data_IF_265891132111
#
_entry.id   IF_265891132111
#
_cell.length_a   1.000
_cell.length_b   1.000
_cell.length_c   1.000
_cell.angle_alpha   90.00
_cell.angle_beta   90.00
_cell.angle_gamma   90.00
#
_symmetry.space_group_name_H-M   'P 1'
#
loop_
_entity.id
_entity.type
_entity.pdbx_description
1 polymer ?
#
# COMPACT_ATOMS: atom_id res chain seq x y z
N UNK A 1 25.25 -1.56 1.84
CA UNK A 1 23.97 -2.33 2.46
C UNK A 1 23.92 -3.34 1.02
N UNK A 2 23.78 -4.66 1.80
CA UNK A 2 22.99 -5.53 0.87
C UNK A 2 21.89 -5.88 0.31
N UNK A 3 21.60 -6.05 -0.42
CA UNK A 3 20.39 -6.25 -0.57
C UNK A 3 19.56 -7.30 -0.94
N UNK A 4 19.48 -7.97 0.07
CA UNK A 4 18.92 -8.81 0.19
C UNK A 4 17.58 -8.74 0.93
N UNK A 5 16.86 -7.67 1.50
CA UNK A 5 15.31 -7.40 1.65
C UNK A 5 15.11 -6.90 0.96
N UNK A 6 15.91 -6.08 -0.46
CA UNK A 6 14.84 -5.45 -1.21
C UNK A 6 14.55 -6.86 -2.32
N UNK A 7 15.71 -8.18 -2.83
CA UNK A 7 15.01 -8.31 -3.55
C UNK A 7 14.07 -9.63 -2.68
N UNK A 8 13.97 -9.39 -1.57
CA UNK A 8 12.45 -10.32 -1.08
C UNK A 8 11.29 -9.65 -1.13
N UNK A 9 11.60 -8.35 -0.89
CA UNK A 9 10.35 -7.43 -1.48
C UNK A 9 9.70 -7.45 -2.88
N UNK A 10 10.80 -7.68 -3.62
CA UNK A 10 10.53 -7.30 -5.06
C UNK A 10 9.93 -9.26 -5.76
N UNK A 11 10.46 -10.11 -5.37
CA UNK A 11 10.00 -11.42 -5.64
C UNK A 11 8.54 -11.27 -5.00
N UNK A 12 8.38 -11.03 -3.55
CA UNK A 12 6.42 -11.15 -2.94
C UNK A 12 5.84 -10.04 -3.77
N UNK A 13 6.16 -8.50 -4.50
CA UNK A 13 5.80 -7.89 -5.19
C UNK A 13 5.20 -8.92 -6.36
N UNK A 14 6.28 -9.19 -7.17
CA UNK A 14 5.83 -9.81 -8.18
C UNK A 14 5.17 -11.30 -8.37
N UNK A 15 5.03 -11.95 -7.23
CA UNK A 15 4.28 -12.79 -6.84
C UNK A 15 2.55 -12.61 -7.00
N UNK A 16 2.41 -11.19 -6.36
CA UNK A 16 1.37 -10.77 -6.27
C UNK A 16 0.21 -9.83 -7.39
N UNK A 17 1.55 -9.22 -8.36
CA UNK A 17 0.98 -8.81 -9.74
C UNK A 17 1.11 -9.56 -10.79
N UNK A 18 1.31 -10.52 -10.68
CA UNK A 18 0.76 -12.25 -11.54
C UNK A 18 -0.67 -12.92 -11.02
N UNK A 19 -0.73 -12.53 -9.59
CA UNK A 19 -2.33 -12.93 -9.11
C UNK A 19 -3.17 -11.51 -8.95
N UNK A 20 -3.28 -10.77 -10.03
CA UNK A 20 -3.76 -9.64 -9.73
C UNK A 20 -5.51 -10.36 -9.97
N UNK A 21 -6.42 -9.64 -9.00
CA UNK A 21 -7.23 -10.33 -8.71
C UNK A 21 -8.75 -9.64 -9.80
N UNK A 22 -9.73 -10.07 -10.27
CA UNK A 22 -10.68 -9.35 -11.47
C UNK A 22 -11.91 -9.63 -11.01
N UNK A 23 -13.26 -9.12 -10.87
CA UNK A 23 -14.00 -9.03 -10.86
C UNK A 23 -15.25 -9.81 -11.30
N UNK A 24 -15.24 -10.49 -10.98
CA UNK A 24 -16.62 -11.46 -11.59
C UNK A 24 -18.19 -11.59 -10.81
N UNK A 25 -18.83 -11.05 -11.14
CA UNK A 25 -20.35 -11.20 -10.40
C UNK A 25 -21.35 -12.26 -10.69
N UNK A 26 -22.30 -13.06 -10.17
CA UNK A 26 -22.98 -13.98 -9.92
C UNK A 26 -24.15 -13.71 -9.59
N UNK A 27 -24.72 -14.04 -10.26
CA UNK A 27 -26.64 -13.38 -9.65
C UNK A 27 -26.86 -14.67 -8.49
N UNK A 28 -27.63 -13.64 -7.69
CA UNK A 28 -27.91 -13.94 -6.43
C UNK A 28 -29.33 -14.86 -6.83
N UNK A 29 -29.93 -14.45 -7.54
CA UNK A 29 -31.41 -14.44 -8.10
C UNK A 29 -31.37 -15.14 -10.03
N UNK A 30 -32.52 -15.63 -10.63
CA UNK A 30 -32.35 -15.70 -11.44
C UNK A 30 -33.06 -14.62 -12.70
N UNK A 31 -33.28 -13.99 -12.11
CA UNK A 31 -33.41 -12.47 -12.58
C UNK A 31 -32.55 -11.44 -12.95
N UNK A 32 -31.97 -11.83 -11.97
CA UNK A 32 -30.32 -10.90 -11.94
C UNK A 32 -29.28 -11.05 -12.64
N UNK A 33 -29.43 -12.53 -13.43
CA UNK A 33 -28.22 -12.87 -14.37
C UNK A 33 -28.15 -11.85 -15.45
N UNK A 34 -28.83 -11.24 -15.60
CA UNK A 34 -28.77 -9.98 -17.14
C UNK A 34 -27.84 -8.87 -16.72
N UNK A 35 -28.31 -8.90 -14.58
CA UNK A 35 -27.36 -7.38 -14.34
C UNK A 35 -26.09 -7.75 -14.05
N UNK A 36 -26.29 -8.77 -13.27
CA UNK A 36 -24.63 -9.94 -13.25
C UNK A 36 -23.33 -9.97 -14.20
N UNK A 37 -24.46 -10.03 -15.34
CA UNK A 37 -23.56 -10.01 -16.42
C UNK A 37 -22.87 -8.84 -17.04
N UNK A 38 -23.56 -8.28 -17.05
CA UNK A 38 -23.36 -6.78 -17.24
C UNK A 38 -22.27 -6.12 -16.57
N UNK A 39 -22.71 -6.10 -15.24
CA UNK A 39 -21.44 -5.56 -14.11
C UNK A 39 -20.00 -6.54 -14.53
N UNK A 40 -20.09 -7.71 -14.41
CA UNK A 40 -18.85 -8.35 -14.98
C UNK A 40 -18.38 -7.66 -15.94
N UNK A 41 -18.51 -7.49 -17.07
CA UNK A 41 -18.13 -6.39 -18.18
C UNK A 41 -17.78 -5.25 -18.24
N UNK A 42 -18.66 -4.12 -17.24
CA UNK A 42 -18.73 -2.94 -16.61
C UNK A 42 -17.74 -2.59 -16.15
N UNK A 43 -18.02 -3.24 -15.06
CA UNK A 43 -16.92 -2.61 -13.64
C UNK A 43 -15.32 -2.69 -14.47
N UNK A 44 -14.79 -4.05 -14.77
CA UNK A 44 -13.70 -3.81 -14.68
C UNK A 44 -12.92 -2.77 -16.09
N UNK A 45 -14.19 -2.48 -16.83
CA UNK A 45 -13.80 -1.24 -17.95
C UNK A 45 -13.57 0.00 -16.78
N UNK A 46 -14.60 0.20 -15.93
CA UNK A 46 -14.42 1.11 -14.65
C UNK A 46 -13.30 1.34 -14.24
N UNK A 47 -12.45 0.19 -13.53
CA UNK A 47 -11.56 0.07 -12.77
C UNK A 47 -10.37 0.25 -13.62
N UNK A 48 -10.70 0.48 -14.84
CA UNK A 48 -9.14 0.41 -15.82
C UNK A 48 -9.30 1.82 -16.21
N UNK A 49 -10.31 2.47 -15.68
CA UNK A 49 -10.18 4.01 -16.48
C UNK A 49 -9.94 4.52 -15.01
N UNK A 50 -10.20 4.28 -14.20
CA UNK A 50 -9.46 4.66 -12.94
C UNK A 50 -8.47 3.89 -12.16
N UNK A 51 -7.48 4.33 -13.24
CA UNK A 51 -6.00 3.49 -13.23
C UNK A 51 -5.85 2.41 -12.04
N UNK A 52 -6.71 1.53 -12.48
CA UNK A 52 -6.05 0.58 -11.35
C UNK A 52 -5.38 -0.50 -11.28
N UNK A 53 -4.27 -0.41 -12.44
CA UNK A 53 -3.34 -1.23 -11.77
C UNK A 53 -2.14 -0.60 -11.68
N UNK A 54 -1.82 1.14 -11.83
CA UNK A 54 -1.27 1.87 -11.60
C UNK A 54 -0.97 1.42 -9.70
N UNK A 55 -2.60 1.79 -9.19
CA UNK A 55 -3.01 1.82 -8.05
C UNK A 55 -2.73 0.53 -7.41
N UNK A 56 -3.26 -0.68 -7.77
CA UNK A 56 -2.72 -1.89 -7.34
C UNK A 56 -1.34 -2.37 -6.80
N UNK A 57 -0.75 -1.74 -8.13
CA UNK A 57 0.92 -1.68 -8.04
C UNK A 57 1.57 -1.13 -6.83
N UNK A 58 1.05 -0.13 -6.01
CA UNK A 58 1.54 0.85 -5.19
C UNK A 58 0.98 0.29 -4.72
N UNK A 59 -0.31 -0.27 -3.77
CA UNK A 59 -1.01 -1.15 -2.54
C UNK A 59 -0.13 -2.09 -2.32
N UNK A 60 0.15 -2.81 -3.55
CA UNK A 60 0.76 -3.86 -2.91
C UNK A 60 2.14 -3.63 -2.63
N UNK A 61 2.89 -3.08 -3.27
CA UNK A 61 4.31 -2.49 -3.20
C UNK A 61 4.43 -2.39 -1.25
N UNK A 62 3.57 -1.30 -1.33
CA UNK A 62 3.59 -0.62 0.30
C UNK A 62 2.93 -1.54 1.44
N UNK A 63 1.89 -2.07 0.88
CA UNK A 63 0.75 -3.53 1.79
C UNK A 63 2.25 -4.41 2.44
N UNK A 64 3.57 -4.69 1.47
CA UNK A 64 4.61 -5.49 1.91
C UNK A 64 5.64 -4.82 2.85
N UNK A 65 6.08 -3.61 2.36
CA UNK A 65 7.05 -2.78 3.16
C UNK A 65 6.65 -2.42 4.28
N UNK A 66 5.39 -1.89 4.58
CA UNK A 66 4.86 -1.52 5.41
C UNK A 66 3.76 -2.06 6.96
N UNK A 67 3.26 -3.41 5.69
CA UNK A 67 2.77 -3.93 6.32
C UNK A 67 1.33 -3.80 6.33
N UNK A 68 0.96 -2.21 5.55
CA UNK A 68 -0.74 -1.87 5.65
C UNK A 68 -0.51 -1.31 4.39
N UNK A 69 -1.52 -1.85 3.51
CA UNK A 69 -1.77 -0.96 2.23
C UNK A 69 -3.66 -0.61 2.79
N UNK A 70 -3.86 0.63 2.08
CA UNK A 70 -4.81 1.23 2.51
C UNK A 70 -5.58 1.88 0.80
N UNK A 71 -6.67 1.55 0.67
CA UNK A 71 -7.33 1.93 -0.65
C UNK A 71 -8.80 3.10 -0.33
N UNK A 72 -8.86 4.22 -0.79
CA UNK A 72 -9.92 4.92 -0.93
C UNK A 72 -10.73 4.86 -2.51
N UNK A 73 -12.10 4.99 -2.52
CA UNK A 73 -12.99 4.80 -3.33
C UNK A 73 -14.07 5.76 -3.06
N UNK A 74 -13.96 6.84 -4.12
CA UNK A 74 -14.73 7.93 -4.19
C UNK A 74 -15.42 8.33 -5.14
N UNK A 75 -16.43 9.46 -5.03
CA UNK A 75 -16.91 9.50 -6.35
C UNK A 75 -16.23 11.56 -6.20
N UNK A 76 -16.27 11.22 -7.69
CA UNK A 76 -15.60 12.79 -8.10
C UNK A 76 -16.50 13.29 -9.32
N UNK A 77 -17.17 14.56 -9.00
CA UNK A 77 -18.40 14.99 -10.04
C UNK A 77 -17.63 16.04 -10.91
N UNK A 78 -16.50 15.86 -10.91
CA UNK A 78 -15.58 16.99 -11.91
C UNK A 78 -15.00 16.23 -13.15
N UNK A 79 -15.58 14.97 -13.10
CA UNK A 79 -14.76 13.78 -14.11
C UNK A 79 -15.66 14.07 -15.16
N UNK A 80 -15.21 13.05 -16.14
CA UNK A 80 -15.86 13.16 -17.25
C UNK A 80 -16.80 14.87 -17.94
N UNK A 81 -16.56 15.59 -17.94
CA UNK A 81 -17.15 16.80 -18.40
C UNK A 81 -18.28 17.17 -16.99
N UNK A 82 -18.16 17.05 -15.69
CA UNK A 82 -19.45 17.03 -14.78
C UNK A 82 -20.51 16.20 -14.73
N UNK A 83 -20.08 14.87 -15.85
CA UNK A 83 -20.86 13.39 -15.37
C UNK A 83 -20.58 13.31 -13.98
N UNK A 84 -19.10 13.46 -13.88
CA UNK A 84 -18.61 12.61 -12.62
C UNK A 84 -17.93 10.88 -12.72
N UNK A 85 -17.04 10.87 -12.15
CA UNK A 85 -16.89 9.19 -11.89
C UNK A 85 -16.40 8.68 -10.52
N UNK A 86 -16.14 7.11 -10.61
CA UNK A 86 -15.45 6.70 -9.95
C UNK A 86 -13.89 7.31 -9.77
N UNK A 87 -13.33 7.27 -8.16
CA UNK A 87 -11.96 7.19 -8.69
C UNK A 87 -11.68 6.32 -7.52
N UNK A 88 -10.55 5.64 -7.75
CA UNK A 88 -9.71 4.71 -6.53
C UNK A 88 -8.56 5.03 -6.63
N UNK A 89 -7.94 5.65 -5.50
CA UNK A 89 -6.47 5.51 -5.10
C UNK A 89 -5.75 4.89 -4.19
N UNK A 90 -4.34 5.13 -4.21
CA UNK A 90 -4.01 4.16 -3.22
C UNK A 90 -3.38 4.97 -2.07
N UNK A 91 -4.20 5.59 -0.47
CA UNK A 91 -4.20 6.12 0.51
C UNK A 91 -2.96 5.97 1.25
N UNK A 92 -1.84 6.88 1.56
CA UNK A 92 -0.63 6.72 2.31
C UNK A 92 -1.06 6.53 3.62
N UNK A 93 -0.54 5.48 4.58
CA UNK A 93 -0.87 5.37 5.69
C UNK A 93 -0.77 6.31 6.65
N UNK A 94 0.56 7.08 6.52
CA UNK A 94 0.81 8.11 7.31
C UNK A 94 -0.28 9.11 7.16
N UNK A 95 -0.99 9.38 6.45
CA UNK A 95 -2.27 10.51 6.40
C UNK A 95 -3.80 9.75 6.67
N UNK A 96 -3.47 8.51 7.03
CA UNK A 96 -4.96 8.22 7.53
C UNK A 96 -5.39 7.97 9.60
N UNK A 97 -6.20 8.66 9.92
CA UNK A 97 -5.84 8.19 11.51
C UNK A 97 -7.47 7.54 11.79
N UNK A 98 -7.79 6.64 13.00
CA UNK A 98 -8.84 6.01 13.06
C UNK A 98 -8.97 5.86 14.55
N UNK A 99 -10.02 5.65 15.11
CA UNK A 99 -10.31 5.38 16.69
C UNK A 99 -9.35 4.30 17.13
N UNK A 100 -8.18 4.58 18.43
CA UNK A 100 -7.37 3.60 18.80
C UNK A 100 -8.29 2.21 19.35
N UNK A 101 -7.55 1.10 19.50
CA UNK A 101 -8.01 -0.33 19.54
C UNK A 101 -9.14 -1.04 18.74
N UNK A 102 -9.29 -0.02 17.46
CA UNK A 102 -10.53 -0.24 16.39
C UNK A 102 -9.27 -1.58 15.51
N UNK A 103 -10.46 -2.61 15.57
CA UNK A 103 -9.80 -3.92 14.54
C UNK A 103 -10.67 -4.21 12.87
N UNK A 104 -11.96 -3.61 12.94
CA UNK A 104 -12.22 -2.90 11.65
C UNK A 104 -12.51 -1.67 11.29
N UNK A 105 -11.80 -0.56 10.47
CA UNK A 105 -12.25 0.61 10.37
C UNK A 105 -13.08 0.59 9.94
N UNK A 106 -14.12 -0.05 9.59
CA UNK A 106 -16.10 0.11 9.86
C UNK A 106 -16.19 0.79 10.88
N UNK A 107 -16.11 0.07 11.97
CA UNK A 107 -16.67 0.16 13.10
C UNK A 107 -16.07 1.36 13.83
N UNK A 108 -14.95 2.13 13.45
CA UNK A 108 -14.41 3.08 14.36
C UNK A 108 -15.86 4.28 14.04
N UNK A 109 -15.54 5.09 14.82
CA UNK A 109 -16.76 6.52 15.19
C UNK A 109 -16.43 7.15 14.33
N UNK A 110 -14.88 7.36 14.07
CA UNK A 110 -14.55 8.92 12.74
C UNK A 110 -13.00 8.09 12.34
N UNK A 111 -12.92 8.51 11.56
CA UNK A 111 -11.90 8.43 10.45
C UNK A 111 -10.93 9.95 10.17
N UNK A 112 -9.80 10.29 10.22
CA UNK A 112 -9.29 11.43 9.72
C UNK A 112 -8.50 11.43 8.24
N UNK A 113 -8.57 11.85 6.98
CA UNK A 113 -7.65 12.19 6.38
C UNK A 113 -7.03 13.20 6.09
N UNK A 114 -5.55 13.27 6.33
CA UNK A 114 -5.12 14.96 5.64
C UNK A 114 -4.12 14.80 4.52
N UNK A 115 -4.31 16.02 3.87
CA UNK A 115 -4.07 16.53 3.08
C UNK A 115 -3.07 17.32 2.63
N UNK A 116 -2.12 17.75 2.40
CA UNK A 116 -1.37 19.39 1.99
C UNK A 116 -1.55 19.65 0.82
N UNK A 117 -2.17 20.63 0.76
CA UNK A 117 -3.02 21.51 -0.22
C UNK A 117 -2.21 22.58 -0.60
N UNK A 118 -1.98 23.13 -1.58
CA UNK A 118 -1.28 24.83 -2.03
C UNK A 118 -2.48 25.77 -1.82
N UNK A 119 -1.53 26.57 -0.93
CA UNK A 119 -2.53 27.53 -0.43
C UNK A 119 -3.25 28.66 -1.02
N UNK A 120 -3.05 28.59 -2.39
CA UNK A 120 -3.62 29.27 -3.62
C UNK A 120 -4.78 28.55 -4.10
N UNK A 121 -4.63 27.79 -4.08
CA UNK A 121 -5.30 26.56 -5.05
C UNK A 121 -6.62 26.64 -4.14
N UNK A 122 -6.32 26.72 -2.42
CA UNK A 122 -7.29 26.18 -1.42
C UNK A 122 -8.15 27.74 -1.58
N UNK A 123 -7.77 28.54 -1.31
CA UNK A 123 -8.18 30.12 -1.51
C UNK A 123 -9.04 30.00 -2.79
N UNK A 124 -8.45 29.81 -3.84
CA UNK A 124 -9.24 29.51 -5.31
C UNK A 124 -10.69 29.25 -5.07
N UNK A 125 -10.52 27.70 -4.40
CA UNK A 125 -11.77 27.03 -3.96
C UNK A 125 -12.64 27.30 -3.30
N UNK A 126 -12.33 27.99 -2.08
CA UNK A 126 -13.04 28.58 -0.73
C UNK A 126 -13.07 29.90 -0.64
N UNK A 127 -13.20 31.13 -1.44
CA UNK A 127 -12.75 32.72 -1.28
C UNK A 127 -13.15 33.42 -0.16
N UNK A 128 -14.85 32.63 0.23
CA UNK A 128 -15.37 33.76 1.20
C UNK A 128 -15.25 32.52 2.89
N UNK A 129 -14.54 31.60 2.60
CA UNK A 129 -13.98 31.08 3.76
C UNK A 129 -12.54 31.24 4.29
N UNK A 130 -11.67 31.48 3.37
CA UNK A 130 -10.29 32.02 3.62
C UNK A 130 -9.89 32.94 3.25
N UNK A 131 -10.19 33.84 4.20
CA UNK A 131 -9.24 34.91 4.47
C UNK A 131 -7.82 35.37 4.32
N UNK A 132 -7.31 36.65 3.66
CA UNK A 132 -5.93 36.84 4.02
C UNK A 132 -5.04 35.93 5.27
N UNK A 133 -5.49 36.10 6.32
CA UNK A 133 -5.25 35.18 7.24
C UNK A 133 -5.04 34.08 7.34
N UNK A 134 -5.36 33.12 6.47
CA UNK A 134 -5.11 31.73 6.58
C UNK A 134 -3.96 31.08 6.93
N UNK A 135 -3.14 31.25 7.67
CA UNK A 135 -1.60 30.89 7.78
C UNK A 135 -1.13 29.52 7.57
N UNK A 136 -0.03 29.97 6.66
CA UNK A 136 0.47 29.25 5.69
C UNK A 136 1.22 28.34 6.40
N UNK A 137 1.32 26.94 6.30
CA UNK A 137 1.97 25.67 6.65
C UNK A 137 3.70 26.07 6.86
N UNK A 138 4.09 26.79 7.42
CA UNK A 138 5.33 27.59 6.82
C UNK A 138 6.31 27.02 8.12
N UNK A 139 5.89 26.89 9.35
CA UNK A 139 6.32 26.98 10.43
C UNK A 139 7.18 26.03 11.32
N UNK A 140 7.32 25.47 12.41
CA UNK A 140 7.46 24.42 12.81
C UNK A 140 7.18 23.61 13.54
N UNK A 141 5.79 23.89 13.33
CA UNK A 141 4.51 22.54 13.25
C UNK A 141 4.78 21.53 11.53
N UNK A 142 4.81 21.90 11.32
CA UNK A 142 5.51 21.46 9.75
C UNK A 142 5.79 19.86 9.60
N UNK A 143 7.18 19.92 11.15
CA UNK A 143 7.65 18.89 11.44
C UNK A 143 6.83 17.74 12.09
N UNK A 144 5.26 17.72 12.59
CA UNK A 144 4.59 17.04 12.98
C UNK A 144 4.14 16.33 11.55
N UNK A 145 4.14 16.56 10.23
CA UNK A 145 3.10 15.79 9.71
C UNK A 145 4.50 15.09 9.00
N UNK A 146 4.16 13.82 9.31
CA UNK A 146 4.56 12.69 8.75
C UNK A 146 4.73 12.03 7.34
N UNK A 147 5.72 13.21 6.13
CA UNK A 147 5.57 12.88 5.19
C UNK A 147 7.12 12.13 4.75
N UNK A 148 6.89 11.41 3.48
CA UNK A 148 8.42 11.70 2.57
C UNK A 148 9.21 12.43 2.32
N UNK A 149 8.40 13.04 1.97
CA UNK A 149 9.21 14.97 1.41
C UNK A 149 9.67 15.72 2.65
N UNK A 150 9.48 15.04 4.06
CA UNK A 150 9.48 16.32 4.74
C UNK A 150 11.02 16.86 5.34
N UNK A 151 12.16 16.78 4.54
CA UNK A 151 13.17 17.52 5.25
C UNK A 151 13.20 18.67 4.26
N UNK A 152 12.41 18.96 3.42
CA UNK A 152 12.89 20.14 2.63
C UNK A 152 11.86 21.59 2.78
N UNK A 153 11.86 22.53 3.84
CA UNK A 153 10.96 23.46 4.64
C UNK A 153 10.09 24.58 3.05
N UNK A 154 11.03 24.56 2.25
CA UNK A 154 10.88 25.10 1.09
C UNK A 154 9.95 24.61 -0.13
N UNK A 155 9.52 22.83 0.38
CA UNK A 155 8.24 22.26 -0.28
C UNK A 155 7.17 22.49 0.72
N UNK A 156 7.21 22.91 1.73
CA UNK A 156 6.26 23.24 2.42
C UNK A 156 5.74 24.57 3.05
N UNK A 157 6.57 25.27 2.01
CA UNK A 157 5.96 27.01 2.19
C UNK A 157 4.98 26.81 1.19
N UNK A 158 4.00 27.61 1.38
CA UNK A 158 2.61 27.78 0.78
C UNK A 158 1.94 26.65 0.86
N UNK A 159 2.19 25.57 1.70
CA UNK A 159 0.76 24.23 1.50
C UNK A 159 -0.18 24.38 2.57
N UNK A 160 -1.20 24.12 2.56
CA UNK A 160 -2.17 24.16 4.13
C UNK A 160 -2.60 22.96 4.38
N UNK A 161 -2.46 22.35 5.38
CA UNK A 161 -2.95 21.27 6.43
C UNK A 161 -4.46 21.12 5.93
N UNK A 162 -5.12 20.41 5.38
CA UNK A 162 -6.52 20.11 5.03
C UNK A 162 -6.52 18.65 5.91
N UNK A 163 -7.62 18.51 6.59
CA UNK A 163 -8.00 17.51 7.41
C UNK A 163 -9.94 17.28 7.46
N UNK A 164 -9.48 15.58 6.21
CA UNK A 164 -11.10 15.57 6.15
C UNK A 164 -11.48 14.59 7.49
N UNK A 165 -12.89 15.04 7.67
CA UNK A 165 -13.38 14.17 9.07
C UNK A 165 -14.02 13.66 8.41
N UNK A 166 -13.97 12.00 8.43
CA UNK A 166 -15.44 11.25 8.28
C UNK A 166 -15.85 10.59 9.68
N UNK A 167 -17.20 10.86 9.92
CA UNK A 167 -18.15 10.72 11.44
C UNK A 167 -19.15 9.69 11.11
N UNK A 168 -18.73 8.48 12.11
CA UNK A 168 -20.24 7.98 11.76
C UNK A 168 -21.57 8.44 12.42
N UNK A 169 -22.41 8.72 12.35
CA UNK A 169 -23.63 9.16 13.00
C UNK A 169 -24.77 8.13 12.84
N UNK A 170 -25.79 8.02 13.03
CA UNK A 170 -27.43 7.50 12.78
C UNK A 170 -27.88 8.48 12.82
N UNK A 171 -28.78 8.27 11.91
CA UNK A 171 -29.65 8.84 11.05
C UNK A 171 -31.47 8.69 11.51
N UNK A 172 -32.50 9.55 11.62
CA UNK A 172 -33.56 9.44 12.20
C UNK A 172 -34.24 8.15 12.04
N UNK A 173 -34.18 6.95 11.07
CA UNK A 173 -34.97 6.68 10.56
C UNK A 173 -33.75 5.60 11.38
N UNK A 174 -32.72 5.49 11.93
CA UNK A 174 -32.47 4.52 12.62
C UNK A 174 -30.86 3.88 11.50
N UNK A 175 -30.80 3.95 9.95
CA UNK A 175 -29.93 3.78 9.58
C UNK A 175 -28.49 4.40 9.99
N UNK A 176 -27.08 3.69 9.57
CA UNK A 176 -25.93 4.31 9.79
C UNK A 176 -25.58 4.67 8.56
N UNK A 177 -25.09 6.09 8.66
CA UNK A 177 -24.43 7.54 7.67
C UNK A 177 -22.93 7.98 8.31
N UNK A 178 -22.84 8.49 7.33
CA UNK A 178 -21.36 8.49 7.62
C UNK A 178 -21.32 10.38 6.73
N UNK A 179 -20.86 11.04 7.78
CA UNK A 179 -20.95 12.75 7.37
C UNK A 179 -19.30 13.34 6.85
N UNK A 180 -19.20 14.29 6.38
CA UNK A 180 -17.78 14.37 5.69
C UNK A 180 -17.61 15.82 6.40
N UNK A 181 -16.55 16.36 6.69
CA UNK A 181 -16.45 17.66 7.38
C UNK A 181 -14.75 18.14 6.86
N UNK A 182 -15.10 18.78 5.89
CA UNK A 182 -13.46 19.41 5.55
C UNK A 182 -13.36 20.23 6.41
N UNK A 183 -11.86 20.47 6.87
CA UNK A 183 -11.09 21.62 7.36
C UNK A 183 -10.05 22.03 7.28
N UNK A 184 -9.59 23.38 6.88
CA UNK A 184 -8.43 24.03 6.83
C UNK A 184 -8.16 24.71 8.49
N UNK A 185 -6.96 24.48 8.82
CA UNK A 185 -6.75 24.78 10.23
C UNK A 185 -7.95 25.10 10.77
N UNK A 186 -8.05 26.03 11.96
CA UNK A 186 -9.65 26.42 12.17
C UNK A 186 -11.19 26.71 12.03
N UNK A 187 -10.80 26.47 10.64
CA UNK A 187 -12.05 26.54 9.86
C UNK A 187 -12.55 25.54 9.07
N UNK A 188 -14.06 25.41 9.24
CA UNK A 188 -14.71 24.05 8.64
C UNK A 188 -14.57 24.82 6.70
N UNK A 189 -14.19 24.28 5.83
CA UNK A 189 -14.86 24.67 4.50
C UNK A 189 -16.06 24.00 4.05
N UNK A 190 -16.26 22.63 4.56
CA UNK A 190 -17.60 21.81 4.18
C UNK A 190 -17.88 21.02 4.88
N UNK A 191 -19.14 20.95 5.00
CA UNK A 191 -19.95 19.72 6.05
C UNK A 191 -20.92 19.20 5.29
N UNK A 192 -21.29 18.14 5.32
CA UNK A 192 -22.60 17.00 4.87
C UNK A 192 -23.34 17.74 5.53
N UNK A 193 -22.77 17.75 7.64
CA UNK A 193 -24.28 17.92 8.52
C UNK A 193 -24.49 19.11 8.12
N UNK A 194 -24.35 20.34 7.51
CA UNK A 194 -25.14 21.76 7.45
C UNK A 194 -25.68 21.72 6.22
N UNK A 195 -25.26 20.60 5.58
CA UNK A 195 -26.07 20.15 4.37
C UNK A 195 -27.79 19.53 4.24
N UNK A 196 -28.43 20.55 3.57
CA UNK A 196 -29.62 19.67 4.25
C UNK A 196 -29.94 18.71 3.15
N UNK A 197 -29.16 18.39 1.91
CA UNK A 197 -29.80 17.36 1.11
C UNK A 197 -28.50 15.91 1.78
N UNK A 198 -27.71 16.37 2.45
CA UNK A 198 -26.51 15.32 3.10
C UNK A 198 -27.10 15.08 4.05
N UNK A 199 -27.42 15.78 4.98
CA UNK A 199 -27.54 15.56 6.94
C UNK A 199 -28.55 14.41 7.46
N UNK A 200 -29.31 13.99 6.43
CA UNK A 200 -30.04 12.83 6.75
C UNK A 200 -29.74 11.60 5.58
N UNK A 201 -28.69 11.84 4.56
CA UNK A 201 -28.51 10.73 4.16
C UNK A 201 -26.70 10.49 3.98
N UNK A 202 -26.24 11.36 4.50
CA UNK A 202 -24.44 11.08 4.51
C UNK A 202 -24.23 11.74 3.64
N UNK A 203 -22.59 11.51 3.05
CA UNK A 203 -22.28 11.84 2.10
C UNK A 203 -22.37 10.40 1.00
N UNK A 204 -22.48 9.07 1.31
CA UNK A 204 -23.21 8.23 0.51
C UNK A 204 -24.03 7.76 1.10
N UNK A 205 -24.93 7.12 0.00
CA UNK A 205 -26.31 6.21 0.53
C UNK A 205 -25.95 4.89 1.28
N UNK A 206 -24.94 4.53 0.83
CA UNK A 206 -24.17 3.08 2.08
C UNK A 206 -23.93 3.15 3.03
N UNK A 207 -23.77 4.28 3.69
CA UNK A 207 -23.51 4.89 4.95
C UNK A 207 -21.84 3.85 5.58
N UNK A 208 -21.03 3.50 4.70
CA UNK A 208 -19.75 3.19 5.07
C UNK A 208 -18.63 4.28 4.64
N UNK A 209 -17.30 3.74 5.34
CA UNK A 209 -16.58 4.52 5.40
C UNK A 209 -15.84 4.38 3.47
N UNK A 210 -15.00 5.15 2.53
CA UNK A 210 -14.98 5.06 1.37
C UNK A 210 -13.56 4.23 1.52
N UNK A 211 -13.19 3.78 2.49
CA UNK A 211 -11.31 3.31 2.94
C UNK A 211 -11.76 1.68 3.29
N UNK A 212 -10.43 1.21 2.31
CA UNK A 212 -10.06 -0.17 2.82
C UNK A 212 -9.11 -0.43 3.20
N UNK A 213 -8.51 -0.93 4.14
CA UNK A 213 -7.19 -1.27 4.83
C UNK A 213 -7.15 -3.00 5.04
N UNK A 214 -6.23 -3.08 4.48
CA UNK A 214 -5.75 -4.58 4.56
C UNK A 214 -4.32 -4.75 4.61
N UNK A 215 -3.84 -6.02 5.98
CA UNK A 215 -2.73 -6.17 6.52
C UNK A 215 -2.30 -7.08 6.34
N UNK A 216 -0.68 -7.04 5.56
CA UNK A 216 0.14 -8.07 5.55
C UNK A 216 0.28 -8.74 6.65
N UNK A 217 0.56 -8.51 8.08
CA UNK A 217 0.32 -9.82 8.35
C UNK A 217 0.00 -9.12 9.93
N UNK A 218 -1.66 -9.31 10.15
CA UNK A 218 -2.58 -8.51 11.58
C UNK A 218 -1.47 -8.57 12.84
N UNK A 219 -1.87 -7.52 13.24
CA UNK A 219 -1.46 -7.70 14.24
C UNK A 219 -2.87 -7.92 15.63
N UNK A 220 -2.88 -8.47 16.40
CA UNK A 220 -4.44 -8.83 17.48
C UNK A 220 -4.52 -7.53 18.02
N UNK A 221 -5.87 -7.22 17.94
CA UNK A 221 -6.43 -5.81 18.50
C UNK A 221 -6.49 -4.68 18.04
N UNK A 222 -5.38 -4.55 16.82
CA UNK A 222 -5.49 -3.46 16.02
C UNK A 222 -5.57 -3.36 14.63
N UNK A 223 -5.58 -2.23 14.21
CA UNK A 223 -5.93 -2.40 12.60
C UNK A 223 -4.38 -2.10 12.12
N UNK A 224 -3.22 -2.20 12.67
CA UNK A 224 -2.22 -2.18 11.95
C UNK A 224 -1.07 -3.72 11.91
N UNK A 225 -0.57 -3.34 10.64
CA UNK A 225 -0.17 -4.92 10.12
C UNK A 225 1.33 -4.82 10.28
N UNK A 226 2.16 -5.64 10.48
CA UNK A 226 3.61 -6.09 10.38
C UNK A 226 4.13 -6.44 8.96
N UNK A 227 4.82 -5.37 8.01
CA UNK A 227 5.39 -5.79 7.27
C UNK A 227 6.52 -6.18 6.93
N UNK A 228 6.94 -6.67 6.04
CA UNK A 228 8.39 -7.47 5.78
C UNK A 228 9.68 -6.86 6.34
N UNK A 229 9.58 -4.98 5.85
CA UNK A 229 10.38 -4.57 6.82
C UNK A 229 10.54 -4.85 7.94
N UNK A 230 9.68 -4.78 8.75
CA UNK A 230 9.44 -4.59 9.91
C UNK A 230 10.35 -5.88 10.87
N UNK A 231 9.93 -7.30 9.82
CA UNK A 231 10.21 -8.20 10.05
C UNK A 231 11.85 -8.29 10.16
N UNK A 232 12.26 -8.29 9.41
CA UNK A 232 13.66 -8.29 8.59
C UNK A 232 15.09 -6.90 8.95
N UNK A 233 14.73 -6.12 9.65
CA UNK A 233 15.19 -4.67 9.56
C UNK A 233 16.20 -5.00 10.39
N UNK A 234 16.05 -5.54 11.57
CA UNK A 234 17.27 -6.11 12.62
C UNK A 234 18.47 -7.13 11.53
N UNK A 235 17.88 -8.17 11.36
CA UNK A 235 18.45 -8.86 10.47
C UNK A 235 19.70 -8.60 9.30
N UNK A 236 18.81 -7.76 8.90
CA UNK A 236 19.63 -6.63 7.44
C UNK A 236 20.58 -6.01 7.87
N UNK A 237 20.19 -5.22 9.13
CA UNK A 237 21.21 -4.37 10.02
C UNK A 237 22.57 -4.50 10.55
N UNK A 238 22.47 -6.25 11.22
CA UNK A 238 23.42 -7.23 11.32
C UNK A 238 24.24 -7.35 9.98
N UNK A 239 23.54 -7.94 9.40
CA UNK A 239 24.50 -7.99 8.03
C UNK A 239 25.07 -6.99 6.88
N UNK A 240 24.74 -6.29 7.34
CA UNK A 240 25.20 -4.96 7.27
C UNK A 240 26.36 -4.63 8.07
N UNK A 241 26.27 -4.68 9.39
CA UNK A 241 27.28 -4.58 10.29
C UNK A 241 28.64 -5.37 9.94
N UNK A 242 27.99 -6.82 10.03
CA UNK A 242 29.31 -7.51 9.85
C UNK A 242 29.93 -8.15 8.52
N UNK A 243 29.16 -6.96 6.92
CA UNK A 243 29.66 -6.57 5.92
C UNK A 243 30.71 -5.36 5.93
N UNK A 244 30.24 -4.54 7.03
CA UNK A 244 31.07 -3.13 7.26
C UNK A 244 32.89 -4.03 8.18
N UNK A 245 32.26 -5.04 9.26
CA UNK A 245 33.47 -5.41 9.44
C UNK A 245 34.67 -6.39 8.66
N UNK A 246 33.59 -7.01 7.78
CA UNK A 246 34.25 -8.05 6.77
C UNK A 246 35.39 -7.21 5.91
N UNK A 247 34.72 -6.12 5.50
CA UNK A 247 35.89 -4.95 4.49
C UNK A 247 36.85 -4.54 5.10
N UNK A 248 36.15 -3.72 6.48
CA UNK A 248 37.38 -2.73 6.98
C UNK A 248 38.55 -4.09 7.68
N UNK A 249 38.47 -4.94 7.92
CA UNK A 249 39.47 -6.35 8.39
C UNK A 249 40.03 -6.63 6.96
N UNK A 250 39.51 -6.75 5.81
CA UNK A 250 40.44 -6.63 4.41
C UNK A 250 40.78 -6.32 4.24
N UNK A 251 41.18 -4.59 4.04
CA UNK A 251 41.51 -3.34 3.91
C UNK A 251 42.69 -3.46 5.17
N UNK A 252 42.55 -3.75 6.34
CA UNK A 252 43.94 -3.68 7.25
C UNK A 252 44.71 -5.08 7.19
N UNK A 253 43.80 -6.23 6.81
CA UNK A 253 44.81 -7.33 6.17
C UNK A 253 45.57 -6.79 5.15
N UNK A 254 45.16 -6.33 4.13
CA UNK A 254 45.65 -6.20 2.67
C UNK A 254 46.96 -5.32 2.68
N UNK A 255 46.82 -4.43 3.93
CA UNK A 255 47.93 -3.33 3.85
C UNK A 255 48.87 -4.35 4.90
N UNK A 256 50.47 -4.42 4.25
CA UNK A 256 51.69 -4.43 5.30
C UNK A 256 51.85 -3.28 6.06
N UNK A 257 51.79 -3.41 7.21
CA UNK A 257 52.67 -2.77 8.22
C UNK A 257 53.22 -3.36 9.49
N UNK A 258 54.47 -2.07 9.20
CA UNK A 258 55.58 -2.21 9.57
C UNK A 258 55.77 -1.51 11.13
N UNK A 259 56.52 -1.98 12.65
CA UNK A 259 56.82 -2.04 13.47
C UNK A 259 58.36 -1.39 13.19
N UNK A 260 58.68 -0.47 13.78
CA UNK A 260 59.72 -0.05 13.69
C UNK A 260 60.15 0.73 14.49
N UNK A 261 61.76 0.11 15.41
CA UNK A 261 62.44 1.37 16.48
C UNK A 261 62.58 2.55 16.17
N UNK A 262 62.83 3.58 16.60
CA UNK A 262 63.22 4.98 16.09
C UNK A 262 64.67 4.92 16.10
N UNK A 263 65.20 4.58 16.92
CA UNK A 263 66.90 4.27 17.04
C UNK A 263 67.12 2.77 16.09
N UNK A 264 66.19 2.08 14.88
CA UNK A 264 66.57 0.94 14.53
C UNK A 264 67.45 0.76 13.71
N UNK A 265 68.11 2.14 13.12
CA UNK A 265 69.13 2.40 11.98
C UNK A 265 68.41 1.88 10.40
N UNK A 266 66.94 1.57 10.61
CA UNK A 266 66.05 1.76 9.19
C UNK A 266 65.62 2.53 8.42
N UNK A 267 65.70 3.22 7.73
CA UNK A 267 65.04 4.54 7.25
C UNK A 267 62.74 3.86 7.00
N UNK A 268 62.42 4.08 7.16
CA UNK A 268 60.72 3.75 7.04
C UNK A 268 60.49 3.97 5.55
N UNK A 269 61.08 5.33 5.15
CA UNK A 269 60.73 5.42 3.21
C UNK A 269 61.53 4.67 2.75
N UNK A 270 62.57 4.36 3.01
CA UNK A 270 63.13 3.03 2.34
C UNK A 270 61.84 1.51 2.16
N UNK A 271 61.58 1.18 3.31
CA UNK A 271 60.43 0.24 3.74
C UNK A 271 59.36 0.72 2.75
N UNK A 272 58.72 1.36 2.34
CA UNK A 272 57.33 1.96 1.96
C UNK A 272 57.93 2.01 0.34
N UNK A 273 58.89 2.02 0.09
CA UNK A 273 59.31 2.53 -1.53
C UNK A 273 59.60 1.16 -1.87
N UNK A 274 58.51 0.67 -3.09
CA UNK A 274 58.45 -1.01 -3.82
C UNK A 274 59.29 -0.87 -4.89
N UNK A 275 60.27 0.17 -5.43
CA UNK A 275 60.78 0.10 -6.50
C UNK A 275 62.27 -0.37 -5.65
N UNK A 276 62.94 -0.60 -4.34
CA UNK A 276 64.12 -0.75 -3.60
C UNK A 276 63.81 -2.23 -4.20
N UNK A 277 64.43 -2.72 -4.20
CA UNK A 277 64.76 -4.38 -4.33
C UNK A 277 65.56 -4.72 -2.52
N UNK A 278 66.79 -3.86 -2.69
CA UNK A 278 67.36 -3.41 -1.37
C UNK A 278 67.30 -2.30 -0.70
N UNK A 279 67.01 -3.04 1.21
CA UNK A 279 67.16 -1.89 1.98
C UNK A 279 68.46 -1.86 3.04
N UNK A 280 69.04 -0.98 2.71
CA UNK A 280 70.35 -0.91 3.54
C UNK A 280 70.05 -0.38 5.06
N UNK A 281 71.20 -0.77 5.49
CA UNK A 281 70.59 -0.38 7.13
C UNK A 281 72.23 0.35 7.92
N UNK A 282 71.74 1.53 8.29
CA UNK A 282 72.89 2.32 9.20
C UNK A 282 74.10 1.49 9.87
N UNK A 283 73.40 0.30 10.65
CA UNK A 283 73.72 0.06 11.72
C UNK A 283 72.90 -1.74 11.76
N UNK A 284 73.96 -2.56 12.91
CA UNK A 284 73.71 -3.95 12.95
C UNK A 284 71.97 -3.91 13.34
N UNK A 285 71.28 -4.58 12.63
CA UNK A 285 69.96 -4.86 12.44
C UNK A 285 69.87 -5.71 12.87
N UNK A 286 68.81 -6.12 14.61
CA UNK A 286 68.33 -6.99 15.32
C UNK A 286 66.90 -7.53 14.62
N UNK A 287 66.61 -8.34 14.51
CA UNK A 287 65.30 -8.75 14.65
C UNK A 287 63.94 -7.66 14.99
N UNK A 288 64.24 -7.99 16.23
CA UNK A 288 63.60 -6.90 16.72
C UNK A 288 63.61 -5.21 16.30
N UNK A 289 64.42 -4.53 15.79
CA UNK A 289 64.36 -3.84 14.97
C UNK A 289 63.05 -3.35 13.91
N UNK A 290 62.82 -3.96 12.97
CA UNK A 290 62.02 -4.05 12.20
C UNK A 290 61.52 -5.76 12.36
N UNK A 291 59.56 -5.05 12.59
CA UNK A 291 58.89 -6.72 12.23
C UNK A 291 57.81 -6.19 11.38
N UNK A 292 57.19 -7.02 10.88
CA UNK A 292 55.61 -7.12 10.32
C UNK A 292 54.56 -7.27 11.37
N UNK A 293 53.78 -6.35 10.90
CA UNK A 293 52.37 -6.21 11.66
C UNK A 293 51.25 -7.33 11.19
N UNK A 294 51.33 -8.04 11.49
CA UNK A 294 50.05 -8.71 10.40
C UNK A 294 48.84 -8.61 11.12
N UNK A 295 47.84 -8.24 10.43
CA UNK A 295 46.11 -8.25 11.14
C UNK A 295 46.26 -9.46 10.91
N UNK A 296 45.53 -10.19 12.02
CA UNK A 296 44.59 -11.26 12.07
C UNK A 296 43.66 -11.25 11.38
N UNK A 297 43.57 -12.73 10.18
CA UNK A 297 42.41 -12.95 9.56
C UNK A 297 41.01 -12.91 10.15
N UNK A 298 40.19 -12.45 9.91
CA UNK A 298 38.18 -12.95 10.46
C UNK A 298 38.46 -14.26 10.93
N UNK A 299 38.15 -14.06 12.14
CA UNK A 299 37.31 -15.79 12.64
C UNK A 299 36.04 -16.12 11.57
N UNK A 300 36.17 -17.44 11.50
CA UNK A 300 35.28 -17.96 10.20
C UNK A 300 33.78 -17.98 10.92
N UNK A 301 33.69 -17.93 12.37
CA UNK A 301 32.61 -17.66 13.41
C UNK A 301 31.72 -16.03 12.54
N UNK A 302 32.31 -15.30 12.27
CA UNK A 302 31.84 -14.00 11.20
C UNK A 302 31.21 -14.45 9.97
N UNK A 303 31.83 -14.98 9.26
CA UNK A 303 31.11 -15.12 7.99
C UNK A 303 29.61 -16.54 8.39
N UNK A 304 30.18 -17.51 9.11
CA UNK A 304 29.10 -18.33 9.53
C UNK A 304 27.64 -17.55 10.37
N UNK A 305 27.69 -16.63 10.72
CA UNK A 305 27.08 -15.70 11.76
C UNK A 305 26.18 -14.76 10.20
N UNK A 306 27.38 -14.27 9.34
CA UNK A 306 26.13 -13.51 8.23
C UNK A 306 25.64 -14.57 7.61
N UNK A 307 26.03 -15.87 7.15
CA UNK A 307 25.34 -16.54 6.28
C UNK A 307 23.86 -16.92 6.90
N UNK A 308 24.05 -17.40 8.46
CA UNK A 308 22.78 -17.83 9.01
C UNK A 308 21.47 -16.28 8.83
N UNK A 309 22.11 -15.34 9.24
CA UNK A 309 21.06 -14.15 9.25
C UNK A 309 20.26 -14.17 7.46
N UNK A 310 21.43 -14.09 6.67
CA UNK A 310 21.35 -14.32 5.70
C UNK A 310 19.81 -15.57 5.34
N UNK A 311 20.34 -16.59 5.73
CA UNK A 311 19.35 -17.29 5.45
C UNK A 311 17.93 -17.23 6.08
N UNK A 312 18.12 -16.65 7.56
CA UNK A 312 16.69 -16.76 8.22
C UNK A 312 16.01 -15.42 7.88
N UNK A 313 16.84 -14.56 7.54
CA UNK A 313 15.82 -13.45 6.46
C UNK A 313 15.09 -14.08 5.12
N UNK A 314 15.79 -14.92 4.57
CA UNK A 314 15.21 -16.08 3.41
C UNK A 314 14.12 -16.73 3.85
N UNK A 315 14.06 -17.39 4.55
CA UNK A 315 12.97 -18.18 5.54
C UNK A 315 12.28 -17.55 6.13
N UNK A 316 12.36 -16.22 6.77
CA UNK A 316 11.29 -15.43 6.88
C UNK A 316 10.00 -14.33 5.84
N UNK A 317 10.97 -14.55 4.77
CA UNK A 317 10.42 -13.81 3.37
C UNK A 317 9.51 -14.90 3.07
N UNK A 318 9.86 -15.98 3.40
CA UNK A 318 9.05 -17.20 2.52
C UNK A 318 9.99 -17.63 1.07
N UNK A 319 11.09 -16.94 1.24
CA UNK A 319 11.66 -16.43 -0.39
C UNK A 319 12.74 -17.61 -0.57
N UNK A 320 12.71 -18.60 -1.02
CA UNK A 320 13.73 -19.62 -0.90
C UNK A 320 14.19 -19.86 -1.90
N UNK A 321 15.39 -20.45 -2.11
CA UNK A 321 15.57 -20.40 -3.69
C UNK A 321 15.69 -21.07 -4.67
N UNK A 322 14.16 -22.30 -4.80
CA UNK A 322 14.16 -22.62 -5.38
C UNK A 322 12.69 -22.35 -6.21
N UNK A 323 11.85 -20.79 -5.26
CA UNK A 323 11.22 -20.42 -5.98
C UNK A 323 11.69 -18.79 -7.13
N UNK A 324 13.28 -19.21 -6.65
CA UNK A 324 13.93 -18.38 -7.64
C UNK A 324 14.64 -18.75 -8.99
N UNK A 325 14.45 -20.47 -8.73
CA UNK A 325 15.32 -21.22 -9.99
C UNK A 325 16.67 -21.82 -9.53
N UNK A 326 16.53 -21.67 -8.10
CA UNK A 326 17.65 -22.45 -7.71
C UNK A 326 17.09 -23.72 -8.00
N UNK A 327 18.43 -25.05 -7.88
CA UNK A 327 17.84 -26.05 -7.82
C UNK A 327 18.76 -26.27 -6.77
N UNK A 328 18.00 -27.50 -5.77
CA UNK A 328 18.76 -27.68 -4.32
C UNK A 328 19.89 -28.79 -4.87
N UNK A 329 21.03 -29.29 -4.61
CA UNK A 329 21.88 -30.31 -5.48
C UNK A 329 21.09 -31.62 -4.95
N UNK A 330 20.68 -32.29 -6.27
CA UNK A 330 20.60 -33.99 -5.88
C UNK A 330 19.24 -33.93 -6.04
N UNK A 331 18.18 -32.92 -6.84
CA UNK A 331 16.99 -33.21 -6.85
C UNK A 331 16.52 -32.59 -8.54
N UNK A 332 16.47 -33.80 -9.29
CA UNK A 332 16.54 -33.71 -10.64
C UNK A 332 15.23 -33.91 -11.24
N UNK A 333 14.28 -34.82 -10.53
CA UNK A 333 13.03 -35.22 -10.91
C UNK A 333 11.69 -34.04 -10.91
N UNK A 334 11.13 -34.07 -12.21
CA UNK A 334 10.02 -32.43 -12.30
C UNK A 334 9.07 -32.50 -11.58
N UNK A 335 8.26 -33.66 -10.89
CA UNK A 335 7.57 -33.78 -10.08
C UNK A 335 8.21 -33.73 -8.65
N UNK A 336 9.65 -33.57 -8.69
CA UNK A 336 9.99 -33.33 -6.99
C UNK A 336 9.97 -31.88 -7.25
N UNK A 337 10.43 -31.24 -7.89
CA UNK A 337 10.65 -29.67 -8.20
C UNK A 337 9.54 -29.08 -8.15
N UNK A 338 8.63 -29.56 -8.89
CA UNK A 338 7.11 -29.01 -8.82
C UNK A 338 6.56 -29.24 -6.77
N UNK A 339 6.74 -30.27 -6.93
CA UNK A 339 5.95 -30.41 -5.05
C UNK A 339 6.78 -29.44 -4.38
N UNK A 340 7.99 -29.08 -4.03
CA UNK A 340 8.87 -27.97 -3.78
C UNK A 340 8.44 -26.55 -3.87
N UNK A 341 8.00 -26.32 -5.29
CA UNK A 341 7.60 -24.83 -5.16
C UNK A 341 6.19 -24.70 -5.36
N UNK A 342 5.69 -26.22 -5.22
CA UNK A 342 4.17 -26.04 -4.39
C UNK A 342 4.27 -26.12 -3.16
N UNK A 343 5.00 -26.43 -2.10
CA UNK A 343 5.50 -26.09 -0.85
C UNK A 343 5.84 -24.43 -0.50
N UNK A 344 6.75 -24.40 -1.44
CA UNK A 344 7.31 -22.85 -1.07
C UNK A 344 5.98 -21.79 -1.14
N UNK A 345 5.11 -21.77 -1.78
CA UNK A 345 4.06 -21.03 -2.75
C UNK A 345 3.25 -20.87 -1.10
N UNK A 346 3.22 -21.72 -0.22
CA UNK A 346 2.08 -21.68 1.08
C UNK A 346 2.23 -20.41 1.71
N UNK A 347 3.05 -19.71 1.39
CA UNK A 347 2.77 -18.13 2.15
C UNK A 347 2.60 -17.21 1.11
N UNK A 348 2.46 -17.38 0.04
CA UNK A 348 2.32 -16.47 -1.24
C UNK A 348 1.03 -16.59 -1.38
N UNK A 349 0.28 -17.94 -0.88
CA UNK A 349 -1.10 -18.26 -1.27
C UNK A 349 -2.05 -17.44 -0.27
N UNK A 350 -1.60 -17.38 1.29
CA UNK A 350 -1.76 -16.76 1.97
C UNK A 350 -2.66 -15.29 1.90
N UNK A 351 -1.37 -14.91 1.23
CA UNK A 351 -1.06 -12.93 0.96
C UNK A 351 -2.34 -13.24 -0.27
N UNK A 352 -1.98 -13.46 -1.08
CA UNK A 352 -3.42 -13.35 -2.47
C UNK A 352 -4.32 -13.62 -1.80
N UNK A 353 -4.37 -14.40 -1.08
CA UNK A 353 -6.13 -14.56 -0.51
C UNK A 353 -6.34 -13.64 0.76
N UNK A 354 -5.72 -13.02 1.54
CA UNK A 354 -5.52 -11.50 1.82
C UNK A 354 -6.37 -10.43 0.48
N UNK A 355 -4.75 -10.61 -0.43
CA UNK A 355 -5.87 -9.57 -1.77
C UNK A 355 -6.94 -9.83 -1.89
N UNK A 356 -7.64 -10.48 -2.19
CA UNK A 356 -8.70 -11.07 -3.06
C UNK A 356 -9.96 -10.46 -1.84
N UNK A 357 -9.39 -10.98 -0.32
CA UNK A 357 -10.85 -10.35 0.40
C UNK A 357 -10.93 -9.13 0.53
N UNK A 358 -9.92 -8.48 0.45
CA UNK A 358 -9.58 -6.61 0.59
C UNK A 358 -9.95 -6.08 -0.86
N UNK A 359 -10.03 -6.48 -2.08
CA UNK A 359 -10.82 -6.56 -3.93
C UNK A 359 -11.96 -6.58 -3.59
N UNK A 360 -12.71 -7.39 -2.97
CA UNK A 360 -13.85 -7.56 -3.09
C UNK A 360 -14.84 -7.13 -2.15
N UNK A 361 -13.89 -6.29 -0.91
CA UNK A 361 -14.12 -4.92 -0.29
C UNK A 361 -14.96 -3.60 -1.33
N UNK A 362 -13.34 -4.13 -1.91
CA UNK A 362 -13.46 -2.65 -2.76
C UNK A 362 -14.55 -2.67 -3.99
N UNK A 363 -14.22 -4.00 -4.66
CA UNK A 363 -15.50 -4.41 -5.63
C UNK A 363 -16.87 -3.68 -5.30
N UNK A 364 -17.21 -4.05 -3.88
CA UNK A 364 -18.49 -3.74 -3.35
C UNK A 364 -18.35 -2.46 -3.08
N UNK A 365 -17.79 -1.40 -2.39
CA UNK A 365 -17.75 0.03 -2.33
C UNK A 365 -17.80 0.41 -4.05
N UNK A 366 -17.82 -0.06 -4.89
CA UNK A 366 -17.08 0.79 -6.40
C UNK A 366 -19.15 0.36 -6.98
N UNK A 367 -19.60 -0.95 -6.64
CA UNK A 367 -20.78 -1.48 -6.66
C UNK A 367 -21.58 -0.04 -5.78
N UNK A 368 -21.84 -0.31 -5.35
CA UNK A 368 -22.66 1.07 -4.26
C UNK A 368 -22.24 1.91 -5.05
N UNK A 369 -21.47 2.70 -5.42
CA UNK A 369 -21.46 3.85 -6.16
C UNK A 369 -21.86 4.26 -7.10
N UNK A 370 -21.99 2.63 -8.27
CA UNK A 370 -22.42 2.72 -9.20
C UNK A 370 -23.87 2.94 -8.98
N UNK A 371 -24.29 1.96 -8.17
CA UNK A 371 -26.00 2.01 -8.02
C UNK A 371 -26.53 3.50 -7.23
N UNK A 372 -25.72 4.55 -6.74
CA UNK A 372 -26.10 5.78 -6.19
C UNK A 372 -25.80 6.89 -7.24
N UNK A 373 -25.10 7.01 -8.17
CA UNK A 373 -24.62 7.95 -9.22
C UNK A 373 -24.78 7.99 -10.50
N UNK A 374 -24.66 6.75 -11.10
CA UNK A 374 -24.69 6.15 -12.71
C UNK A 374 -26.33 6.13 -13.28
N UNK A 375 -26.60 7.54 -12.68
CA UNK A 375 -28.38 7.21 -13.33
C UNK A 375 -28.41 7.73 -14.35
N UNK A 376 -27.28 8.15 -15.17
CA UNK A 376 -27.29 8.58 -16.65
C UNK A 376 -26.65 7.62 -17.25
N UNK A 377 -27.32 7.96 -18.85
CA UNK A 377 -26.96 6.44 -19.57
C UNK A 377 -25.49 6.85 -19.91
N UNK A 378 -24.01 5.35 -19.66
CA UNK A 378 -22.79 5.67 -20.17
C UNK A 378 -22.55 4.44 -20.94
N UNK A 379 -22.31 4.78 -21.92
CA UNK A 379 -21.45 3.85 -22.68
C UNK A 379 -20.41 3.44 -22.40
N UNK A 380 -20.23 2.28 -22.24
CA UNK A 380 -18.92 1.23 -22.20
C UNK A 380 -18.24 0.68 -23.23
N UNK A 381 -17.34 0.54 -23.42
CA UNK A 381 -16.59 -0.30 -24.78
C UNK A 381 -15.87 -1.85 -24.17
N UNK A 382 -16.46 -2.56 -24.28
CA UNK A 382 -15.74 -3.96 -23.41
C UNK A 382 -15.60 -4.72 -24.86
N UNK A 383 -14.91 -5.63 -24.26
CA UNK A 383 -14.55 -6.92 -25.13
C UNK A 383 -15.57 -7.67 -25.44
N UNK A 384 -16.03 -8.19 -26.66
CA UNK A 384 -16.87 -9.24 -27.05
C UNK A 384 -16.68 -10.47 -27.26
N UNK A 385 -17.20 -11.53 -27.02
CA UNK A 385 -16.94 -13.32 -27.13
C UNK A 385 -16.11 -13.33 -27.94
N UNK A 386 -15.90 -12.28 -29.32
CA UNK A 386 -15.24 -12.61 -30.47
C UNK A 386 -14.08 -11.89 -30.51
N UNK A 387 -13.60 -11.64 -29.36
CA UNK A 387 -12.63 -10.57 -29.31
C UNK A 387 -12.52 -9.00 -30.42
N UNK A 388 -14.10 -8.71 -30.24
CA UNK A 388 -14.57 -7.62 -30.72
C UNK A 388 -14.96 -6.76 -29.88
N UNK A 389 -14.81 -5.60 -30.38
CA UNK A 389 -15.15 -4.38 -29.64
C UNK A 389 -16.52 -4.10 -29.48
N UNK A 390 -17.28 -4.04 -28.11
CA UNK A 390 -18.61 -4.09 -28.22
C UNK A 390 -19.09 -3.07 -27.46
N UNK A 391 -20.56 -2.64 -27.86
CA UNK A 391 -20.58 -0.71 -26.54
C UNK A 391 -21.93 -1.57 -26.15
N UNK A 392 -21.84 -1.18 -24.94
CA UNK A 392 -23.02 -1.72 -23.76
C UNK A 392 -23.23 -0.53 -23.26
N UNK A 393 -24.43 0.05 -23.05
CA UNK A 393 -24.88 1.35 -22.37
C UNK A 393 -25.74 0.32 -20.89
N UNK A 394 -25.25 1.70 -20.40
CA UNK A 394 -25.99 1.04 -18.94
C UNK A 394 -26.06 2.26 -17.95
N UNK A 395 -27.12 1.92 -17.34
CA UNK A 395 -27.26 3.01 -16.53
C UNK A 395 -27.72 1.93 -14.61
N UNK A 396 -28.22 2.81 -13.32
CA UNK A 396 -28.13 2.20 -12.20
C UNK A 396 -29.80 1.75 -12.70
N UNK A 397 -30.99 2.33 -13.55
CA UNK A 397 -32.30 1.90 -13.21
C UNK A 397 -32.73 0.76 -13.08
N UNK A 398 -32.09 -0.36 -13.30
CA UNK A 398 -32.53 -1.38 -13.02
C UNK A 398 -31.96 -2.14 -11.70
N UNK A 399 -30.37 -1.46 -11.24
CA UNK A 399 -30.44 -1.80 -9.67
C UNK A 399 -31.16 -1.12 -8.64
N UNK A 400 -31.59 -0.22 -8.95
CA UNK A 400 -33.10 1.02 -8.25
C UNK A 400 -34.36 0.23 -7.94
N UNK A 401 -34.67 0.24 -9.15
CA UNK A 401 -36.10 -0.78 -9.10
C UNK A 401 -36.73 -2.10 -8.44
N UNK A 402 -35.50 -2.63 -7.87
CA UNK A 402 -36.06 -3.83 -7.55
C UNK A 402 -36.55 -3.53 -5.39
N UNK A 403 -36.48 -2.03 -5.37
CA UNK A 403 -37.25 -2.11 -4.00
C UNK A 403 -38.88 -1.28 -4.74
N UNK A 404 -38.63 -0.48 -5.83
CA UNK A 404 -40.10 0.07 -5.88
C UNK A 404 -41.12 -1.02 -6.21
N UNK A 405 -40.47 -2.20 -6.84
CA UNK A 405 -41.27 -3.28 -7.76
C UNK A 405 -42.22 -3.95 -6.49
N UNK A 406 -41.23 -4.22 -5.50
CA UNK A 406 -42.29 -5.05 -4.01
C UNK A 406 -43.63 -4.55 -3.99
N UNK A 407 -43.64 -2.63 -3.44
CA UNK A 407 -44.66 -2.17 -3.43
C UNK A 407 -45.62 -2.02 -4.63
N UNK A 408 -45.91 -2.33 -5.79
CA UNK A 408 -46.68 -2.79 -7.03
C UNK A 408 -46.86 -3.98 -6.94
N UNK A 409 -46.09 -4.90 -6.48
CA UNK A 409 -46.42 -6.02 -5.76
C UNK A 409 -47.83 -6.82 -5.89
N UNK A 410 -48.63 -5.61 -4.68
CA UNK A 410 -49.68 -5.71 -3.82
C UNK A 410 -50.72 -3.99 -4.16
N UNK A 411 -51.61 -4.85 -4.70
CA UNK A 411 -52.57 -3.53 -4.91
C UNK A 411 -53.69 -3.76 -3.44
N UNK A 412 -53.90 -2.45 -2.61
CA UNK A 412 -55.26 -2.27 -1.92
C UNK A 412 -56.32 -2.56 -2.19
N UNK A 413 -57.14 -3.29 -2.03
CA UNK A 413 -58.47 -3.63 -2.19
C UNK A 413 -59.34 -2.44 -1.62
N UNK A 414 -60.81 -2.33 -1.88
CA UNK A 414 -61.46 -1.70 -1.06
C UNK A 414 -61.95 -1.52 0.58
N UNK A 415 -61.36 -2.42 1.20
CA UNK A 415 -61.70 -2.80 2.71
C UNK A 415 -59.73 -2.26 3.19
N UNK A 416 -58.80 -2.25 2.28
CA UNK A 416 -57.36 -1.70 2.87
C UNK A 416 -56.66 -3.04 3.17
N UNK A 417 -57.36 -3.99 2.07
CA UNK A 417 -56.31 -5.38 2.50
C UNK A 417 -55.01 -5.49 1.30
N UNK A 418 -53.87 -5.75 1.39
CA UNK A 418 -53.18 -6.29 0.36
C UNK A 418 -53.53 -7.06 -0.58
N UNK A 419 -54.25 -6.89 -1.53
CA UNK A 419 -53.97 -8.37 -2.67
C UNK A 419 -53.01 -8.12 -4.08
N UNK A 420 -52.94 -9.71 -4.42
CA UNK A 420 -51.76 -9.63 -5.60
C UNK A 420 -51.74 -8.25 -6.81
N UNK A 421 -51.33 -8.01 -7.03
CA UNK A 421 -51.35 -7.17 -8.34
C UNK A 421 -51.10 -8.02 -9.56
N UNK A 422 -52.52 -8.13 -10.48
CA UNK A 422 -52.66 -9.26 -11.41
C UNK A 422 -51.95 -8.46 -12.36
N UNK A 423 -50.95 -7.73 -12.46
CA UNK A 423 -50.65 -6.93 -13.67
C UNK A 423 -48.98 -6.89 -13.69
N UNK A 424 -48.67 -7.32 -12.23
CA UNK A 424 -47.11 -7.50 -11.92
C UNK A 424 -46.47 -8.68 -12.51
N UNK A 425 -45.72 -8.63 -13.07
CA UNK A 425 -44.36 -9.40 -13.32
C UNK A 425 -43.08 -9.00 -12.89
N UNK A 426 -42.76 -10.43 -11.78
CA UNK A 426 -41.59 -10.37 -10.93
C UNK A 426 -40.39 -9.92 -11.90
#
# INVERSE_FOLDING_TARGET
TSGTLLNAILNKHADLMDNQPAPVFMAREKNDEVEAERLTKVVPVIMQNANWDDVYDKYCMYKIKQGIGCLSVTWDDTLENGLGDIVINYLDILRIYWEPNCTNLQDSRYVFVTSLIDTDILKEQYPDKLTESAETYGGQDAVQIKTYEGQDQTILANKTLVIDCYERTIAEDGRQIVHLTKMANDVALESSITNTDTAQTGIYAHGRYPFIIDQYISLEGTLEGMGLIDMNKNNQGYVDKLDVLSLNNGVVASKQRWLTKEDGGVNPDDIMDLSKDVIVSSTNVDESAVRAFQAKALPDIVTKIRENKIQEMKELSGNRDFNQGGTTGGVTAFGAIAALQEAGNKTTRDLVKSNYRSFKKLVTLVVELIREFYSDDRQFRITGEDNKPKYVTFNNANMINQITNMDEAYLLDAEGNQIPNPEWEP
#
